data_IF_557076996760
#
_entry.id   IF_557076996760
#
_cell.length_a   1.000
_cell.length_b   1.000
_cell.length_c   1.000
_cell.angle_alpha   90.00
_cell.angle_beta   90.00
_cell.angle_gamma   90.00
#
_symmetry.space_group_name_H-M   'P 1'
#
loop_
_entity.id
_entity.type
_entity.pdbx_description
1 polymer ?
#
# COMPACT_ATOMS: atom_id res chain seq x y z
N UNK A 1 -9.68 14.06 -7.16
CA UNK A 1 -10.65 12.99 -7.81
C UNK A 1 -10.36 13.12 -8.97
N UNK A 2 -8.72 12.99 -9.35
CA UNK A 2 -8.56 12.58 -11.00
C UNK A 2 -9.46 10.91 -11.15
N UNK A 3 -9.83 10.66 -11.97
CA UNK A 3 -10.16 9.47 -12.88
C UNK A 3 -9.17 9.30 -13.77
N UNK A 4 -8.67 8.28 -14.21
CA UNK A 4 -7.42 7.95 -14.81
C UNK A 4 -8.43 7.63 -16.30
N UNK A 5 -7.55 7.88 -17.54
CA UNK A 5 -8.20 7.37 -18.73
C UNK A 5 -8.84 6.18 -18.62
N UNK A 6 -8.95 5.72 -17.99
CA UNK A 6 -9.16 4.05 -17.85
C UNK A 6 -10.51 4.22 -16.77
N UNK A 7 -11.10 5.07 -16.26
CA UNK A 7 -12.09 4.92 -15.35
C UNK A 7 -12.04 4.77 -13.80
N UNK A 8 -10.70 4.91 -13.32
CA UNK A 8 -10.19 4.27 -12.41
C UNK A 8 -10.30 5.12 -11.20
N UNK A 9 -9.81 5.16 -9.70
CA UNK A 9 -9.66 6.00 -9.01
C UNK A 9 -8.19 5.99 -9.07
N UNK A 10 -8.02 6.57 -9.86
CA UNK A 10 -6.42 7.07 -10.14
C UNK A 10 -5.58 7.44 -8.60
N UNK A 11 -6.04 8.20 -8.05
CA UNK A 11 -5.59 8.69 -6.74
C UNK A 11 -5.61 7.43 -5.56
N UNK A 12 -6.30 6.24 -5.78
CA UNK A 12 -6.33 4.92 -5.45
C UNK A 12 -6.72 5.03 -3.96
N UNK A 13 -7.50 6.07 -3.73
CA UNK A 13 -8.35 6.30 -2.68
C UNK A 13 -9.44 5.42 -1.82
N UNK A 14 -9.22 4.67 -1.26
CA UNK A 14 -10.10 3.70 -1.09
C UNK A 14 -9.65 2.22 -0.55
N UNK A 15 -8.20 2.32 -1.52
CA UNK A 15 -7.55 1.13 -1.42
C UNK A 15 -6.96 0.55 -0.33
N UNK A 16 -7.05 -0.59 0.11
CA UNK A 16 -6.51 -1.36 1.14
C UNK A 16 -5.24 -1.97 0.83
N UNK A 17 -4.05 -1.86 1.26
CA UNK A 17 -2.89 -2.25 1.46
C UNK A 17 -2.38 -3.19 2.68
N UNK A 18 -2.46 -4.48 2.18
CA UNK A 18 -1.27 -5.55 3.59
C UNK A 18 -0.45 -5.74 2.93
N UNK A 19 0.73 -5.48 3.89
CA UNK A 19 2.21 -5.66 3.61
C UNK A 19 2.68 -7.08 4.17
N UNK A 20 3.04 -8.35 4.54
CA UNK A 20 3.46 -9.22 5.07
C UNK A 20 4.86 -9.32 5.03
N UNK A 21 5.62 -9.62 5.98
CA UNK A 21 7.39 -9.41 6.05
C UNK A 21 7.38 -10.26 7.11
N UNK A 22 8.42 -11.42 7.05
CA UNK A 22 9.19 -11.80 8.30
C UNK A 22 10.22 -10.73 8.77
N UNK A 23 10.65 -11.12 10.24
CA UNK A 23 11.08 -10.00 10.70
C UNK A 23 12.74 -10.66 11.26
N UNK A 24 13.68 -10.61 10.24
CA UNK A 24 15.24 -11.13 10.50
C UNK A 24 15.60 -11.43 11.89
N UNK A 25 15.32 -10.70 13.00
CA UNK A 25 15.62 -10.75 14.51
C UNK A 25 14.44 -11.38 15.21
N UNK A 26 13.73 -12.03 14.98
CA UNK A 26 12.64 -13.09 15.33
C UNK A 26 12.15 -14.23 14.55
N UNK A 27 12.34 -14.07 13.50
CA UNK A 27 11.64 -15.07 12.65
C UNK A 27 10.24 -14.62 12.72
N UNK A 28 9.53 -13.88 12.82
CA UNK A 28 8.20 -13.71 13.54
C UNK A 28 8.10 -13.20 11.79
N UNK A 29 6.49 -13.84 11.36
CA UNK A 29 5.85 -12.88 10.41
C UNK A 29 4.78 -11.84 11.02
N UNK A 30 5.30 -10.89 10.36
CA UNK A 30 4.05 -9.45 10.84
C UNK A 30 3.65 -9.19 9.56
N UNK A 31 2.14 -8.93 9.54
CA UNK A 31 1.03 -8.03 8.66
C UNK A 31 1.14 -6.80 9.33
N UNK A 32 0.85 -5.59 8.38
CA UNK A 32 0.74 -4.51 8.53
C UNK A 32 -0.66 -3.99 7.39
N UNK A 33 -1.75 -3.60 7.77
CA UNK A 33 -2.59 -2.78 6.41
C UNK A 33 -2.57 -1.41 6.89
N UNK A 34 -2.53 -0.43 5.78
CA UNK A 34 -2.67 0.47 5.64
C UNK A 34 -4.41 0.66 4.87
N UNK A 35 -4.77 1.84 4.23
CA UNK A 35 -5.90 2.22 3.60
C UNK A 35 -5.55 3.77 2.90
N UNK A 36 -5.53 3.59 1.72
CA UNK A 36 -5.11 4.91 1.29
C UNK A 36 -6.59 6.03 1.36
N UNK A 37 -6.48 6.89 2.41
CA UNK A 37 -7.65 8.04 2.61
C UNK A 37 -7.32 9.06 2.33
N UNK A 38 -8.43 9.71 1.10
CA UNK A 38 -8.20 11.05 0.73
C UNK A 38 -9.43 12.16 1.99
N UNK A 39 -8.56 11.52 3.28
CA UNK A 39 -10.01 12.77 4.13
C UNK A 39 -9.45 13.88 4.46
N UNK A 40 -9.37 15.04 3.80
CA UNK A 40 -8.99 16.05 4.37
C UNK A 40 -9.97 16.95 4.62
N UNK A 41 -9.28 17.40 5.69
CA UNK A 41 -10.47 18.89 6.43
C UNK A 41 -10.47 20.06 5.47
N UNK A 42 -11.22 20.54 5.11
CA UNK A 42 -11.17 22.02 4.48
C UNK A 42 -9.82 22.67 4.28
N UNK A 43 -9.30 22.78 2.73
CA UNK A 43 -7.94 23.21 2.65
C UNK A 43 -6.90 22.26 2.83
N UNK A 44 -7.32 21.09 3.60
CA UNK A 44 -5.34 20.34 3.66
C UNK A 44 -5.57 19.05 2.82
N UNK A 45 -5.02 18.61 1.97
CA UNK A 45 -4.58 17.00 1.18
C UNK A 45 -3.73 16.29 1.77
N UNK A 46 -4.80 15.44 2.17
CA UNK A 46 -4.10 14.10 3.24
C UNK A 46 -2.67 13.57 1.90
N UNK A 47 -1.51 13.63 2.72
CA UNK A 47 -0.83 12.17 1.80
C UNK A 47 -1.23 10.94 0.83
N UNK A 48 -1.60 10.55 0.05
CA UNK A 48 -1.76 9.44 -0.73
C UNK A 48 -0.91 8.33 -0.75
N UNK A 49 0.81 8.71 0.30
CA UNK A 49 1.64 7.90 0.47
C UNK A 49 1.46 7.16 1.37
N UNK A 50 1.19 5.97 1.68
CA UNK A 50 1.07 4.82 2.21
C UNK A 50 2.47 4.42 2.68
N UNK A 51 3.22 4.89 3.73
CA UNK A 51 4.21 4.45 4.58
C UNK A 51 4.38 3.19 5.92
N UNK A 52 5.32 2.29 5.16
CA UNK A 52 5.20 1.28 6.48
C UNK A 52 6.96 1.02 6.74
N UNK A 53 6.61 1.15 8.12
CA UNK A 53 7.69 0.89 9.24
C UNK A 53 8.70 -0.78 8.82
N UNK A 54 9.47 -1.39 8.37
CA UNK A 54 9.38 -2.78 8.26
C UNK A 54 10.73 -2.84 9.15
N UNK A 55 11.74 -2.58 9.91
CA UNK A 55 12.64 -2.36 10.98
C UNK A 55 13.49 -2.75 10.53
N UNK A 56 14.32 -3.92 11.07
CA UNK A 56 15.38 -4.77 9.76
C UNK A 56 15.29 -5.56 9.44
N UNK A 57 13.76 -5.37 8.32
CA UNK A 57 13.59 -6.38 7.23
C UNK A 57 13.91 -5.81 5.70
N UNK A 58 14.65 -6.80 5.10
CA UNK A 58 15.20 -5.88 3.91
C UNK A 58 14.36 -6.63 2.77
N UNK A 59 13.33 -7.46 3.02
CA UNK A 59 12.35 -8.08 2.09
C UNK A 59 10.39 -8.16 2.66
N UNK A 60 9.90 -7.81 1.69
CA UNK A 60 8.32 -7.98 2.13
C UNK A 60 8.12 -9.14 1.30
N UNK A 61 7.67 -9.92 1.99
CA UNK A 61 7.24 -11.34 1.63
C UNK A 61 5.58 -11.01 0.63
N UNK A 62 4.99 -10.46 0.72
CA UNK A 62 3.71 -10.36 0.29
C UNK A 62 3.63 -8.68 0.25
N UNK A 63 2.84 -8.06 -1.09
CA UNK A 63 2.20 -7.09 -0.69
C UNK A 63 0.72 -7.35 -1.39
N UNK A 64 -0.48 -7.25 -0.88
CA UNK A 64 -2.27 -6.96 -1.30
C UNK A 64 -2.23 -6.45 -1.26
N UNK A 65 -3.04 -5.41 -2.61
CA UNK A 65 -3.84 -4.18 -2.72
C UNK A 65 -4.83 -4.71 -3.17
N UNK A 66 -5.97 -4.70 -2.45
CA UNK A 66 -8.06 -4.60 -2.18
C UNK A 66 -8.09 -2.78 -2.53
N UNK A 67 -8.21 -2.97 -3.89
CA UNK A 67 -8.56 -1.93 -4.95
C UNK A 67 -10.18 -1.71 -4.52
N UNK A 68 -11.30 -0.79 -4.36
CA UNK A 68 -12.41 -0.02 -4.61
C UNK A 68 -12.99 -0.92 -5.07
N UNK A 69 -12.72 -0.75 -6.04
CA UNK A 69 -13.61 -1.88 -8.04
C UNK A 69 -13.68 -2.95 -7.23
N UNK A 70 -13.66 -3.85 -6.16
CA UNK A 70 -12.98 -5.07 -6.02
C UNK A 70 -11.94 -5.99 -6.30
N UNK A 71 -11.11 -5.27 -7.38
CA UNK A 71 -10.47 -6.39 -7.84
C UNK A 71 -8.89 -6.22 -6.87
N UNK A 72 -8.11 -7.34 -6.83
CA UNK A 72 -6.84 -7.65 -5.81
C UNK A 72 -6.00 -7.64 -6.75
N UNK A 73 -5.00 -7.50 -5.64
CA UNK A 73 -3.77 -7.56 -6.56
C UNK A 73 -2.34 -7.92 -5.94
N UNK A 74 -1.97 -8.80 -6.13
CA UNK A 74 -0.95 -9.26 -5.21
C UNK A 74 0.75 -9.29 -5.84
N UNK A 75 1.45 -8.50 -4.82
CA UNK A 75 3.04 -8.28 -5.88
C UNK A 75 3.86 -9.04 -4.65
N UNK A 76 4.58 -10.31 -4.47
CA UNK A 76 5.61 -10.52 -3.83
C UNK A 76 7.37 -10.12 -3.89
N UNK A 77 8.07 -10.94 -3.07
CA UNK A 77 9.29 -10.87 -3.03
C UNK A 77 9.93 -9.17 -2.94
N UNK A 78 8.99 -7.56 -2.69
CA UNK A 78 9.77 -6.91 -2.96
C UNK A 78 10.77 -6.09 -1.99
N UNK A 79 11.84 -5.84 -2.35
CA UNK A 79 12.97 -5.40 -1.71
C UNK A 79 12.38 -4.00 -0.76
N UNK A 80 12.88 -3.72 0.45
CA UNK A 80 12.34 -2.58 1.51
C UNK A 80 13.07 -0.85 0.79
N UNK A 81 12.67 -0.11 1.38
CA UNK A 81 13.62 1.08 0.99
C UNK A 81 13.32 1.54 -0.31
N UNK A 82 12.42 1.01 -1.00
CA UNK A 82 11.84 2.11 -2.39
C UNK A 82 11.08 2.24 -2.13
N UNK A 83 10.50 3.48 -3.47
CA UNK A 83 9.09 4.19 -3.78
C UNK A 83 8.64 3.08 -4.63
N UNK A 84 7.32 2.39 -3.99
CA UNK A 84 6.64 1.10 -4.87
C UNK A 84 5.24 2.29 -6.15
N UNK A 85 5.17 2.65 -7.17
CA UNK A 85 4.47 2.62 -7.60
C UNK A 85 3.25 1.70 -8.36
N UNK A 86 1.93 1.66 -7.54
CA UNK A 86 0.72 0.57 -8.05
C UNK A 86 -0.22 0.93 -8.60
N UNK A 87 -0.32 0.35 -9.73
CA UNK A 87 -1.83 0.86 -10.77
C UNK A 87 -2.47 -0.44 -10.85
N UNK A 88 -3.94 -0.21 -10.72
CA UNK A 88 -5.12 -0.95 -10.62
C UNK A 88 -5.28 -1.35 -11.86
#
# INVERSE_FOLDING_TARGET
MAVDGTGSNADGIGARVYITYSSPEDSNVRTQVQEVYAGGSYLSQDSIWLEFGLGSTNVVDEIRVRWPSGRNQIINDVVSDQVLEIIE
#
